data_IF_345896877260
#
_entry.id   IF_345896877260
#
_cell.length_a   1.000
_cell.length_b   1.000
_cell.length_c   1.000
_cell.angle_alpha   90.00
_cell.angle_beta   90.00
_cell.angle_gamma   90.00
#
_symmetry.space_group_name_H-M   'P 1'
#
loop_
_entity.id
_entity.type
_entity.pdbx_description
1 polymer ?
#
# COMPACT_ATOMS: atom_id res chain seq x y z
N UNK A 1 -8.28 -7.14 -14.38
CA UNK A 1 -7.68 -6.39 -13.33
C UNK A 1 -8.89 -6.32 -12.23
N UNK A 2 -8.25 -6.27 -10.91
CA UNK A 2 -8.43 -6.31 -9.74
C UNK A 2 -8.79 -5.24 -8.95
N UNK A 3 -9.88 -4.55 -8.30
CA UNK A 3 -10.16 -3.49 -7.32
C UNK A 3 -10.05 -4.14 -6.13
N UNK A 4 -9.25 -3.11 -4.94
CA UNK A 4 -9.51 -4.04 -3.79
C UNK A 4 -10.31 -2.35 -2.66
N UNK A 5 -10.66 -2.29 -2.15
CA UNK A 5 -11.60 -1.05 -1.66
C UNK A 5 -11.68 -1.76 0.09
N UNK A 6 -10.67 -0.39 0.84
CA UNK A 6 -10.65 -0.53 2.50
C UNK A 6 -11.18 0.58 2.69
N UNK A 7 -12.28 0.76 3.70
CA UNK A 7 -12.73 2.10 4.65
C UNK A 7 -12.04 1.52 5.83
N UNK A 8 -11.38 2.69 6.11
CA UNK A 8 -10.46 3.11 7.32
C UNK A 8 -11.65 3.47 8.69
N UNK A 9 -11.45 2.50 9.35
CA UNK A 9 -12.25 3.36 10.75
C UNK A 9 -11.56 4.08 11.38
N UNK A 10 -11.96 5.37 11.67
CA UNK A 10 -11.38 6.24 12.12
C UNK A 10 -11.27 6.30 13.83
N UNK A 11 -12.19 5.35 14.38
CA UNK A 11 -12.44 5.05 16.02
C UNK A 11 -10.81 4.26 16.43
N UNK A 12 -10.60 3.66 15.60
CA UNK A 12 -9.45 2.51 15.76
C UNK A 12 -8.30 3.12 15.84
N UNK A 13 -7.06 2.98 17.14
CA UNK A 13 -6.22 3.54 16.91
C UNK A 13 -5.32 2.80 16.19
N UNK A 14 -4.53 3.31 15.95
CA UNK A 14 -3.21 3.26 14.93
C UNK A 14 -2.25 1.50 16.19
N UNK A 15 -1.91 0.28 15.78
CA UNK A 15 -1.26 -0.65 16.24
C UNK A 15 -0.22 -0.18 16.13
N UNK A 16 0.87 -0.36 16.82
CA UNK A 16 2.16 0.16 16.35
C UNK A 16 2.58 -1.06 15.68
N UNK A 17 2.24 -2.77 16.24
CA UNK A 17 3.20 -3.22 16.02
C UNK A 17 2.48 -3.66 14.15
N UNK A 18 1.60 -2.92 13.67
CA UNK A 18 1.62 -2.66 12.38
C UNK A 18 2.45 -2.47 11.30
N UNK A 19 3.34 -1.48 12.42
CA UNK A 19 4.92 -1.05 11.27
C UNK A 19 5.70 -1.86 11.34
N UNK A 20 5.81 -3.03 12.02
CA UNK A 20 6.71 -4.62 11.67
C UNK A 20 6.97 -4.78 10.25
N UNK A 21 5.62 -4.57 9.81
CA UNK A 21 5.25 -5.20 8.33
C UNK A 21 4.83 -4.55 7.49
N UNK A 22 5.65 -3.18 7.63
CA UNK A 22 5.86 -2.64 6.11
C UNK A 22 7.35 -2.41 6.11
N UNK A 23 7.72 -1.72 4.77
CA UNK A 23 8.96 -1.37 5.04
C UNK A 23 9.47 -0.02 5.86
N UNK A 24 11.10 0.11 5.99
CA UNK A 24 11.51 0.79 6.74
C UNK A 24 11.39 2.27 6.00
N UNK A 25 11.41 2.51 4.94
CA UNK A 25 11.35 3.72 4.13
C UNK A 25 9.66 4.48 4.52
N UNK A 26 8.59 3.35 4.61
CA UNK A 26 7.32 3.53 4.88
C UNK A 26 7.20 3.81 6.73
N UNK A 27 7.67 3.33 7.36
CA UNK A 27 7.76 3.44 8.34
C UNK A 27 8.59 4.99 8.90
N UNK A 28 9.46 5.74 8.25
CA UNK A 28 9.38 6.62 8.41
C UNK A 28 8.81 7.45 8.22
N UNK A 29 8.23 7.05 7.14
CA UNK A 29 7.77 8.28 6.23
C UNK A 29 6.23 8.78 7.32
N UNK A 30 5.75 7.23 7.45
CA UNK A 30 4.41 7.52 8.79
C UNK A 30 5.06 8.06 10.10
N UNK A 31 6.13 7.62 10.24
CA UNK A 31 6.36 8.70 11.89
C UNK A 31 6.81 10.06 11.75
N UNK A 32 7.09 10.67 9.97
CA UNK A 32 6.85 12.07 9.87
C UNK A 32 5.24 13.17 9.86
N UNK A 33 4.06 12.04 9.52
CA UNK A 33 3.07 12.47 9.52
C UNK A 33 2.82 13.21 11.09
N UNK A 34 1.58 14.29 10.73
CA UNK A 34 1.01 14.89 11.53
C UNK A 34 -0.60 13.97 12.18
N UNK A 35 -0.68 13.61 10.72
CA UNK A 35 -2.45 13.54 11.05
C UNK A 35 -2.60 11.85 11.14
N UNK A 36 -3.34 11.09 12.51
CA UNK A 36 -3.40 9.45 12.05
C UNK A 36 -4.32 9.60 11.36
N UNK A 37 -4.97 9.93 10.46
CA UNK A 37 -5.64 9.40 9.47
C UNK A 37 -4.59 9.20 8.02
N UNK A 38 -3.72 10.04 7.87
CA UNK A 38 -2.57 9.76 6.88
C UNK A 38 -2.18 8.84 7.49
N UNK A 39 -1.34 8.29 8.89
CA UNK A 39 -0.59 7.60 8.70
C UNK A 39 -1.48 6.34 8.87
N UNK A 40 -2.53 6.34 9.35
CA UNK A 40 -3.62 5.18 8.48
C UNK A 40 -3.60 4.36 7.09
N UNK A 41 -3.74 5.79 6.82
CA UNK A 41 -4.10 5.71 4.96
C UNK A 41 -2.31 4.81 4.68
N UNK A 42 -1.57 5.49 4.72
CA UNK A 42 -0.28 5.00 4.19
C UNK A 42 0.16 3.92 4.65
N UNK A 43 -0.10 3.15 5.93
CA UNK A 43 0.41 1.77 6.27
C UNK A 43 -0.99 0.80 5.66
N UNK A 44 -2.03 1.54 5.83
CA UNK A 44 -3.21 0.38 5.05
C UNK A 44 -2.49 -0.16 3.44
N UNK A 45 -2.31 0.98 2.65
CA UNK A 45 -1.96 0.76 1.33
C UNK A 45 -1.17 0.04 1.55
N UNK A 46 0.29 0.22 2.43
CA UNK A 46 1.25 -0.65 1.90
C UNK A 46 0.82 -2.05 2.51
N UNK A 47 -0.16 -2.43 3.10
CA UNK A 47 -0.04 -3.50 3.84
C UNK A 47 -1.38 -4.21 2.59
N UNK A 48 -2.46 -3.81 1.96
CA UNK A 48 -3.05 -4.15 1.47
C UNK A 48 -2.11 -4.60 -0.36
N UNK A 49 -0.72 -3.76 -0.39
CA UNK A 49 -0.29 -3.91 -1.38
C UNK A 49 0.43 -5.44 -1.17
N UNK A 50 0.89 -5.32 -0.31
CA UNK A 50 1.92 -6.69 0.03
C UNK A 50 1.02 -7.98 0.44
N UNK A 51 -0.36 -7.72 0.72
CA UNK A 51 -1.42 -9.16 1.11
C UNK A 51 -1.63 -9.72 -0.66
N UNK A 52 -2.28 -8.70 -1.39
CA UNK A 52 -2.47 -8.77 -2.65
C UNK A 52 -1.11 -9.74 -3.80
N UNK A 53 -0.24 -8.75 -3.57
CA UNK A 53 1.37 -9.25 -4.35
C UNK A 53 1.32 -10.52 -3.87
N UNK A 54 1.52 -11.33 -2.24
CA UNK A 54 2.19 -11.91 -2.51
C UNK A 54 0.62 -13.20 -2.56
N UNK A 55 -0.17 -13.20 -2.86
CA UNK A 55 -1.19 -13.73 -3.16
C UNK A 55 -1.09 -14.26 -4.64
N UNK A 56 -0.69 -13.80 -5.23
CA UNK A 56 -0.97 -13.45 -6.64
C UNK A 56 1.32 -14.01 -6.86
N UNK A 57 1.77 -13.88 -6.45
CA UNK A 57 3.00 -14.28 -6.53
C UNK A 57 3.83 -15.43 -6.06
N UNK A 58 3.43 -15.82 -4.35
CA UNK A 58 3.59 -17.01 -3.69
C UNK A 58 4.45 -16.09 -2.87
N UNK A 59 5.36 -14.86 -2.98
CA UNK A 59 6.14 -14.68 -2.14
C UNK A 59 5.61 -14.31 -0.43
N UNK A 60 5.73 -14.64 0.78
CA UNK A 60 5.12 -13.94 1.80
C UNK A 60 5.46 -12.49 2.14
N UNK A 61 4.54 -11.92 2.70
CA UNK A 61 4.07 -10.91 2.02
C UNK A 61 5.21 -9.62 2.84
N UNK A 62 5.95 -9.57 3.86
CA UNK A 62 6.80 -9.48 4.67
C UNK A 62 8.34 -9.78 4.07
N UNK A 63 8.36 -10.11 2.79
CA UNK A 63 9.37 -11.14 2.36
C UNK A 63 9.11 -9.99 0.88
N UNK A 64 8.75 -9.27 0.66
CA UNK A 64 8.32 -8.49 -0.92
C UNK A 64 9.11 -7.21 -0.39
N UNK A 65 9.92 -6.79 -1.70
CA UNK A 65 10.65 -5.53 -1.77
C UNK A 65 9.72 -4.39 -2.30
N UNK A 66 9.96 -3.56 -1.81
CA UNK A 66 9.28 -1.90 -2.42
C UNK A 66 10.10 -1.55 -2.80
N UNK A 67 10.15 -1.15 -3.83
CA UNK A 67 10.73 0.11 -4.45
C UNK A 67 10.50 1.44 -4.86
N UNK A 68 11.14 2.77 -4.93
CA UNK A 68 10.40 3.99 -5.46
C UNK A 68 11.24 4.34 -7.22
N UNK A 69 10.16 4.33 -7.75
CA UNK A 69 10.66 4.61 -8.89
C UNK A 69 11.31 6.08 -8.84
N UNK A 70 11.62 6.94 -9.92
CA UNK A 70 11.88 8.06 -10.60
C UNK A 70 11.52 8.90 -9.84
N UNK A 71 9.87 9.08 -9.98
CA UNK A 71 9.03 10.14 -9.44
C UNK A 71 8.62 9.68 -8.45
N UNK A 72 8.86 8.82 -7.23
CA UNK A 72 8.94 8.22 -6.14
C UNK A 72 7.81 6.92 -6.23
N UNK A 73 6.98 6.94 -7.41
CA UNK A 73 6.28 5.76 -7.16
C UNK A 73 6.34 4.51 -6.80
N UNK A 74 5.82 3.72 -5.85
CA UNK A 74 6.28 2.73 -5.44
C UNK A 74 6.11 1.41 -6.70
N UNK A 75 7.13 0.40 -6.67
CA UNK A 75 6.97 -0.57 -7.61
C UNK A 75 7.47 -1.78 -6.71
N UNK A 76 7.12 -3.13 -7.33
CA UNK A 76 7.33 -4.41 -6.81
C UNK A 76 8.99 -4.94 -7.79
N UNK A 77 10.06 -4.78 -8.01
CA UNK A 77 10.93 -5.24 -8.52
C UNK A 77 10.63 -6.62 -8.74
N UNK A 78 10.43 -7.70 -7.94
CA UNK A 78 10.99 -8.94 -7.94
C UNK A 78 9.42 -9.55 -8.48
N UNK A 79 8.04 -8.62 -8.65
CA UNK A 79 6.85 -9.64 -9.33
C UNK A 79 7.12 -9.33 -10.99
N UNK A 80 7.12 -10.10 -11.61
CA UNK A 80 6.81 -9.50 -13.19
C UNK A 80 5.18 -9.77 -13.46
N UNK A 81 4.81 -8.67 -14.56
CA UNK A 81 3.81 -8.42 -14.82
C UNK A 81 2.67 -7.95 -14.40
N UNK A 82 3.05 -7.37 -12.74
CA UNK A 82 2.27 -6.91 -11.82
C UNK A 82 2.50 -5.18 -12.12
N UNK A 83 1.33 -4.66 -12.21
CA UNK A 83 0.85 -3.50 -11.78
C UNK A 83 -0.04 -2.95 -11.42
N UNK A 84 0.03 -1.66 -10.46
CA UNK A 84 -0.91 -1.53 -9.72
C UNK A 84 -0.81 0.43 -9.37
N UNK A 85 -1.82 0.48 -8.78
CA UNK A 85 -2.27 1.67 -8.10
C UNK A 85 -2.96 2.21 -7.07
N UNK A 86 -2.38 2.87 -6.35
CA UNK A 86 -3.08 3.29 -4.78
C UNK A 86 -3.50 4.24 -4.93
N UNK A 87 -4.54 4.77 -4.90
CA UNK A 87 -5.36 6.10 -4.21
C UNK A 87 -6.07 5.92 -2.99
N UNK A 88 -6.13 6.98 -2.57
CA UNK A 88 -7.11 7.13 -1.37
C UNK A 88 -8.07 8.54 -1.71
N UNK A 89 -9.10 8.48 -0.79
CA UNK A 89 -10.57 9.75 -0.73
C UNK A 89 -11.11 9.50 0.36
N UNK A 90 -10.84 10.49 0.99
CA UNK A 90 -11.86 10.31 3.02
C UNK A 90 -11.35 9.40 3.41
N UNK A 91 -12.36 8.41 4.21
CA UNK A 91 -11.92 7.01 4.32
C UNK A 91 -11.24 5.82 3.71
N UNK A 92 -11.63 6.11 2.44
CA UNK A 92 -11.35 4.73 1.87
C UNK A 92 -9.75 4.60 1.13
N UNK A 93 -8.95 3.57 1.18
CA UNK A 93 -8.23 3.42 0.51
C UNK A 93 -8.10 2.29 -1.00
N UNK A 94 -7.93 2.89 -1.86
CA UNK A 94 -8.31 1.73 -3.23
C UNK A 94 -7.04 1.17 -4.26
N UNK A 95 -6.93 -0.24 -3.77
CA UNK A 95 -5.82 -0.53 -4.86
C UNK A 95 -6.43 -1.43 -6.32
N UNK A 96 -5.67 -1.12 -7.44
CA UNK A 96 -5.89 -1.52 -8.54
C UNK A 96 -4.98 -2.26 -9.02
N UNK A 97 -4.93 -3.50 -9.60
CA UNK A 97 -3.98 -4.47 -9.82
C UNK A 97 -4.10 -4.98 -11.46
N UNK A 98 -3.60 -5.01 -12.18
CA UNK A 98 -3.54 -5.41 -13.68
C UNK A 98 -2.12 -5.68 -14.11
N UNK A 99 -2.22 -6.96 -15.45
CA UNK A 99 -0.77 -6.89 -15.87
C UNK A 99 -0.52 -5.88 -16.90
N UNK A 100 -1.17 -4.85 -17.52
CA UNK A 100 -0.72 -3.65 -17.94
C UNK A 100 -0.91 -2.28 -17.34
N UNK A 101 0.26 -1.05 -17.09
CA UNK A 101 -0.02 -0.02 -16.47
C UNK A 101 -1.21 0.91 -16.06
N UNK A 102 -1.30 0.84 -14.51
CA UNK A 102 -2.75 1.28 -14.40
C UNK A 102 -2.54 2.72 -13.62
N UNK A 103 -4.04 3.38 -14.58
CA UNK A 103 -3.72 4.75 -13.56
C UNK A 103 -5.15 4.53 -12.95
N UNK A 104 -5.87 4.73 -11.51
CA UNK A 104 -7.02 5.00 -10.55
C UNK A 104 -7.00 6.02 -9.70
N UNK A 105 -7.69 6.95 -9.90
CA UNK A 105 -7.93 7.58 -9.44
C UNK A 105 -9.61 7.77 -8.30
N UNK A 106 -9.34 8.24 -7.32
CA UNK A 106 -10.71 8.40 -6.41
C UNK A 106 -10.59 9.57 -5.85
N UNK A 107 -11.73 10.20 -6.22
CA UNK A 107 -12.09 11.46 -5.45
C UNK A 107 -13.20 11.83 -4.56
#
# INVERSE_FOLDING_TARGET
MELHLVRLNPELPLIRRTLRYVSASRREKVERMRHPEDRKRSLTAELMLRCAASRICGIPPRNLTIANGPYGKPYLPDVTDFHFNLSHSGQYVVLAIGHLPLGVDVE
#
